data_IF_372483053738
#
_entry.id   IF_372483053738
#
_cell.length_a   1.000
_cell.length_b   1.000
_cell.length_c   1.000
_cell.angle_alpha   90.00
_cell.angle_beta   90.00
_cell.angle_gamma   90.00
#
_symmetry.space_group_name_H-M   'P 1'
#
loop_
_entity.id
_entity.type
_entity.pdbx_description
1 polymer ?
#
# COMPACT_ATOMS: atom_id res chain seq x y z
N UNK A 1 53.31 -26.78 -62.28
CA UNK A 1 52.68 -28.06 -61.59
C UNK A 1 52.88 -28.20 -59.57
N UNK A 2 51.23 -28.04 -59.37
CA UNK A 2 51.40 -27.95 -58.09
C UNK A 2 50.30 -26.82 -57.28
N UNK A 3 49.18 -26.50 -57.67
CA UNK A 3 47.94 -27.15 -57.01
C UNK A 3 47.76 -25.94 -55.81
N UNK A 4 46.59 -25.57 -55.74
CA UNK A 4 45.73 -24.54 -54.75
C UNK A 4 45.76 -25.39 -53.74
N UNK A 5 45.90 -23.68 -52.11
CA UNK A 5 44.44 -24.34 -51.07
C UNK A 5 44.47 -23.27 -50.66
N UNK A 6 43.10 -22.48 -50.90
CA UNK A 6 42.20 -21.07 -50.33
C UNK A 6 42.72 -21.64 -48.86
N UNK A 7 42.99 -20.35 -48.31
CA UNK A 7 42.46 -20.31 -46.61
C UNK A 7 41.42 -20.02 -46.41
N UNK A 8 40.33 -20.27 -46.29
CA UNK A 8 38.88 -19.29 -45.37
C UNK A 8 39.26 -19.88 -43.68
N UNK A 9 39.37 -18.80 -43.55
CA UNK A 9 39.45 -18.47 -41.84
C UNK A 9 38.32 -18.15 -41.41
N UNK A 10 37.96 -19.40 -40.99
CA UNK A 10 36.39 -19.60 -39.90
C UNK A 10 36.67 -18.77 -38.51
N UNK A 11 36.37 -17.31 -38.40
CA UNK A 11 36.70 -17.28 -37.13
C UNK A 11 35.30 -17.75 -35.98
N UNK A 12 35.41 -18.80 -35.21
CA UNK A 12 34.39 -19.25 -34.44
C UNK A 12 34.35 -18.54 -33.36
N UNK A 13 33.48 -17.59 -32.97
CA UNK A 13 33.48 -16.59 -31.93
C UNK A 13 32.47 -17.20 -30.68
N UNK A 14 33.19 -18.24 -30.05
CA UNK A 14 32.83 -18.75 -28.76
C UNK A 14 31.71 -17.37 -27.83
N UNK A 15 30.80 -17.30 -28.07
CA UNK A 15 29.86 -16.40 -26.72
C UNK A 15 29.54 -17.49 -25.87
N UNK A 16 30.74 -17.68 -24.79
CA UNK A 16 30.49 -18.05 -23.44
C UNK A 16 29.57 -16.98 -22.60
N UNK A 17 28.61 -17.81 -22.65
CA UNK A 17 27.02 -17.54 -21.85
C UNK A 17 27.44 -18.11 -20.30
N UNK A 18 28.56 -17.44 -19.99
CA UNK A 18 28.48 -17.70 -18.33
C UNK A 18 27.32 -16.94 -17.87
N UNK A 19 26.59 -18.25 -17.41
CA UNK A 19 25.09 -18.65 -16.81
C UNK A 19 25.92 -18.32 -15.23
N UNK A 20 25.52 -16.96 -14.27
CA UNK A 20 25.74 -16.87 -13.37
C UNK A 20 24.77 -17.78 -12.53
N UNK A 21 25.21 -18.67 -11.56
CA UNK A 21 24.17 -19.34 -10.82
C UNK A 21 23.56 -18.02 -9.95
N UNK A 22 22.64 -17.77 -9.91
CA UNK A 22 21.94 -16.97 -8.83
C UNK A 22 22.00 -17.99 -7.58
N UNK A 23 22.96 -17.04 -6.40
CA UNK A 23 23.12 -17.99 -5.10
C UNK A 23 22.14 -17.23 -4.56
N UNK A 24 21.20 -18.02 -4.28
CA UNK A 24 20.13 -17.60 -3.74
C UNK A 24 20.72 -17.11 -1.63
N UNK A 25 21.00 -16.09 -1.51
CA UNK A 25 21.56 -15.43 -0.70
C UNK A 25 20.37 -16.35 0.90
N UNK A 26 21.22 -16.82 1.58
CA UNK A 26 20.32 -17.67 2.94
C UNK A 26 19.68 -16.19 3.76
N UNK A 27 18.65 -16.42 4.06
CA UNK A 27 18.24 -15.24 4.63
C UNK A 27 19.22 -15.32 6.28
N UNK A 28 19.68 -14.47 7.20
CA UNK A 28 20.02 -14.11 8.26
C UNK A 28 19.10 -14.45 8.93
N UNK A 29 19.31 -14.00 10.04
CA UNK A 29 18.09 -14.19 12.07
C UNK A 29 17.77 -13.11 11.17
N UNK A 30 16.34 -13.20 12.09
CA UNK A 30 15.54 -12.24 12.25
C UNK A 30 15.53 -11.23 12.90
N UNK A 31 15.70 -10.30 12.72
CA UNK A 31 15.84 -8.89 13.73
C UNK A 31 15.07 -8.79 14.53
N UNK A 32 15.04 -7.90 15.61
CA UNK A 32 14.14 -7.50 16.95
C UNK A 32 13.34 -6.26 16.06
N UNK A 33 12.05 -6.74 15.93
CA UNK A 33 11.12 -6.30 15.62
C UNK A 33 10.76 -5.08 16.51
N UNK A 34 10.50 -3.69 16.86
CA UNK A 34 10.12 -2.79 17.38
C UNK A 34 9.39 -1.60 17.44
N UNK A 35 8.44 -1.02 17.59
CA UNK A 35 8.18 0.11 17.32
C UNK A 35 8.51 0.81 18.24
N UNK A 36 9.40 1.85 18.31
CA UNK A 36 10.01 3.23 18.72
C UNK A 36 8.73 4.64 18.73
N UNK A 37 7.88 4.24 19.47
CA UNK A 37 6.56 5.13 19.45
C UNK A 37 5.41 4.78 20.27
N UNK A 38 4.61 6.28 20.15
CA UNK A 38 3.24 5.41 20.62
C UNK A 38 2.38 5.92 19.73
N UNK A 39 1.45 4.97 19.44
CA UNK A 39 0.38 5.15 18.85
C UNK A 39 -0.64 6.05 19.28
N UNK A 40 -1.11 6.28 20.29
CA UNK A 40 -2.13 7.88 20.39
C UNK A 40 -1.50 8.84 20.04
N UNK A 41 -0.03 9.18 20.28
CA UNK A 41 0.73 10.34 19.92
C UNK A 41 1.11 10.57 18.50
N UNK A 42 1.17 9.52 18.06
CA UNK A 42 1.55 9.47 16.71
C UNK A 42 1.11 9.45 15.42
N UNK A 43 -0.09 8.51 15.82
CA UNK A 43 -1.37 8.53 15.20
C UNK A 43 -2.89 9.09 15.56
N UNK A 44 -3.31 10.42 15.80
CA UNK A 44 -4.21 10.87 16.70
C UNK A 44 -4.77 12.00 15.77
N UNK A 45 -4.41 12.16 14.35
CA UNK A 45 -4.86 13.04 13.54
C UNK A 45 -6.35 13.46 13.70
N UNK A 46 -7.58 14.52 14.04
CA UNK A 46 -8.57 14.62 14.39
C UNK A 46 -9.18 14.44 12.71
N UNK A 47 -10.40 13.74 12.35
CA UNK A 47 -11.39 13.54 11.30
C UNK A 47 -11.34 15.02 10.51
N UNK A 48 -11.43 16.24 11.69
CA UNK A 48 -11.72 17.56 10.82
C UNK A 48 -10.51 18.50 10.18
N UNK A 49 -9.24 17.74 10.37
CA UNK A 49 -8.12 17.92 9.82
C UNK A 49 -7.66 17.36 8.71
N UNK A 50 -8.11 15.82 8.47
CA UNK A 50 -8.34 14.60 7.32
C UNK A 50 -8.91 15.28 6.51
N UNK A 51 -10.31 15.81 6.93
CA UNK A 51 -11.66 16.20 6.22
C UNK A 51 -11.28 17.72 5.45
N UNK A 52 -10.78 18.40 5.85
CA UNK A 52 -10.08 19.82 5.60
C UNK A 52 -9.31 19.57 4.12
N UNK A 53 -8.20 18.67 4.39
CA UNK A 53 -7.27 18.50 3.37
C UNK A 53 -8.14 17.92 2.35
N UNK A 54 -8.92 16.51 2.52
CA UNK A 54 -9.48 16.00 1.70
C UNK A 54 -10.57 17.14 0.49
N UNK A 55 -11.09 17.51 1.70
CA UNK A 55 -11.66 19.11 0.62
C UNK A 55 -10.69 19.98 -0.32
N UNK A 56 -9.83 19.86 0.50
CA UNK A 56 -9.44 20.86 -0.38
C UNK A 56 -8.88 20.17 -1.96
N UNK A 57 -7.81 19.09 -1.48
CA UNK A 57 -6.79 18.32 -2.51
C UNK A 57 -8.02 17.32 -3.71
N UNK A 58 -9.08 17.00 -2.84
CA UNK A 58 -9.38 16.16 -3.43
C UNK A 58 -10.74 16.06 -4.38
N UNK A 59 -11.83 14.73 -5.12
CA UNK A 59 -12.61 15.50 -6.19
C UNK A 59 -13.82 15.69 -5.41
N UNK A 60 -14.92 15.96 -6.41
CA UNK A 60 -16.51 16.85 -5.65
C UNK A 60 -16.89 14.91 -5.43
N UNK A 61 -17.83 15.04 -4.48
CA UNK A 61 -18.28 13.65 -3.59
C UNK A 61 -19.41 12.94 -4.90
N UNK A 62 -18.93 11.71 -5.01
CA UNK A 62 -19.37 10.86 -5.83
C UNK A 62 -21.25 10.44 -5.71
N UNK A 63 -21.98 11.24 -6.38
CA UNK A 63 -23.19 10.44 -5.47
C UNK A 63 -23.26 8.71 -5.60
N UNK A 64 -23.39 8.23 -6.76
CA UNK A 64 -23.15 6.55 -6.76
C UNK A 64 -22.34 5.79 -7.03
N UNK A 65 -22.45 4.65 -7.27
CA UNK A 65 -21.28 3.54 -8.06
C UNK A 65 -21.31 3.87 -9.40
N UNK A 66 -22.41 3.97 -9.93
CA UNK A 66 -22.27 4.24 -11.60
C UNK A 66 -21.43 5.02 -12.00
N UNK A 67 -21.69 6.63 -11.36
CA UNK A 67 -21.29 7.90 -11.59
C UNK A 67 -19.50 7.81 -11.62
N UNK A 68 -18.97 6.84 -10.62
CA UNK A 68 -17.55 6.41 -10.50
C UNK A 68 -16.73 6.16 -11.58
N UNK A 69 -17.29 5.38 -12.74
CA UNK A 69 -16.74 5.46 -13.91
C UNK A 69 -16.77 6.44 -14.84
N UNK A 70 -17.50 7.61 -14.45
CA UNK A 70 -17.01 9.11 -14.89
C UNK A 70 -16.68 9.49 -14.04
N UNK A 71 -16.30 9.75 -12.79
CA UNK A 71 -15.24 10.47 -12.18
C UNK A 71 -13.99 10.07 -11.98
N UNK A 72 -13.95 8.79 -13.14
CA UNK A 72 -12.53 8.20 -13.44
C UNK A 72 -11.40 9.01 -13.63
N UNK A 73 -11.71 10.10 -14.72
CA UNK A 73 -10.92 10.86 -15.12
C UNK A 73 -9.64 11.77 -14.43
N UNK A 74 -9.65 11.76 -13.16
CA UNK A 74 -9.14 12.07 -12.21
C UNK A 74 -8.78 11.14 -11.22
N UNK A 75 -9.05 9.63 -11.24
CA UNK A 75 -8.90 9.00 -10.07
C UNK A 75 -8.25 7.71 -10.73
N UNK A 76 -7.68 6.73 -10.05
CA UNK A 76 -6.90 6.11 -10.46
C UNK A 76 -7.34 4.77 -9.87
N UNK A 77 -8.12 3.73 -10.44
CA UNK A 77 -8.02 2.14 -10.06
C UNK A 77 -6.97 2.13 -9.10
N UNK A 78 -7.38 1.51 -7.97
CA UNK A 78 -6.79 0.61 -7.17
C UNK A 78 -6.86 -0.72 -7.16
N UNK A 79 -5.35 -1.82 -7.65
CA UNK A 79 -5.81 -3.28 -7.58
C UNK A 79 -4.67 -4.20 -6.73
N UNK A 80 -5.43 -5.50 -6.14
CA UNK A 80 -4.32 -6.31 -5.87
C UNK A 80 -3.45 -6.31 -6.36
N UNK A 81 -1.88 -6.02 -5.73
CA UNK A 81 -0.67 -5.93 -6.10
C UNK A 81 0.36 -6.52 -5.85
N UNK A 82 1.60 -6.40 -5.99
CA UNK A 82 2.56 -6.59 -5.55
C UNK A 82 3.05 -6.16 -4.17
N UNK A 83 2.21 -5.25 -3.78
CA UNK A 83 3.03 -4.08 -2.03
C UNK A 83 1.51 -4.49 -1.13
N UNK A 84 0.63 -4.45 -1.79
CA UNK A 84 -0.61 -5.24 -1.05
C UNK A 84 -1.81 -5.78 -1.63
N UNK A 85 -3.08 -6.11 -1.01
CA UNK A 85 -3.99 -6.82 -1.24
C UNK A 85 -5.19 -5.83 -1.17
N UNK A 86 -6.12 -4.88 -1.88
CA UNK A 86 -7.66 -4.59 -1.99
C UNK A 86 -8.38 -5.95 -1.46
N UNK A 87 -8.98 -5.75 -0.55
CA UNK A 87 -9.98 -6.82 0.12
C UNK A 87 -11.52 -6.15 -0.57
N UNK A 88 -12.56 -7.01 -0.27
CA UNK A 88 -13.94 -6.81 -0.81
C UNK A 88 -14.49 -5.15 -0.04
N UNK A 89 -14.27 -4.61 -0.85
CA UNK A 89 -15.09 -3.05 -0.62
C UNK A 89 -16.30 -3.03 -0.83
N UNK A 90 -17.21 -3.57 0.60
CA UNK A 90 -18.72 -3.61 0.18
C UNK A 90 -19.39 -2.01 0.70
N UNK A 91 -18.23 -1.34 0.95
CA UNK A 91 -18.91 0.27 1.35
C UNK A 91 -17.95 1.40 0.83
N UNK A 92 -17.19 0.69 -0.29
CA UNK A 92 -16.01 2.02 -0.79
C UNK A 92 -16.27 1.27 -2.21
N UNK A 93 -15.89 2.16 -3.20
CA UNK A 93 -15.06 1.76 -4.74
C UNK A 93 -13.54 1.99 -4.65
N UNK A 94 -12.98 1.56 -5.48
CA UNK A 94 -11.64 1.13 -5.18
C UNK A 94 -10.87 2.41 -6.33
N UNK A 95 -10.71 3.55 -5.87
CA UNK A 95 -10.95 4.73 -7.20
C UNK A 95 -9.84 5.53 -5.92
N UNK A 96 -8.64 5.99 -5.92
CA UNK A 96 -8.02 7.21 -5.43
C UNK A 96 -7.34 8.23 -6.73
N UNK A 97 -7.17 9.20 -6.03
CA UNK A 97 -6.68 10.70 -6.56
C UNK A 97 -5.08 10.38 -7.14
N UNK A 98 -4.39 10.44 -7.86
CA UNK A 98 -2.72 10.09 -8.17
C UNK A 98 -2.22 10.05 -7.00
N UNK A 99 -2.07 10.62 -5.89
CA UNK A 99 -1.37 11.12 -4.95
C UNK A 99 -1.55 10.36 -3.93
N UNK A 100 -2.99 9.74 -3.53
CA UNK A 100 -2.97 8.44 -2.47
C UNK A 100 -2.44 7.84 -3.21
N UNK A 101 -3.05 7.27 -4.42
CA UNK A 101 -2.27 5.58 -4.83
C UNK A 101 -1.23 5.69 -4.87
N UNK A 102 -0.22 6.84 -5.28
CA UNK A 102 0.90 6.98 -4.65
C UNK A 102 1.31 6.67 -3.30
N UNK A 103 0.89 7.32 -2.64
CA UNK A 103 1.46 7.29 -1.40
C UNK A 103 1.01 5.92 -0.59
N UNK A 104 -0.10 5.06 -0.93
CA UNK A 104 -0.45 3.29 -0.90
C UNK A 104 0.61 2.89 -1.54
N UNK A 105 0.56 2.77 -2.69
CA UNK A 105 2.05 2.25 -3.30
C UNK A 105 3.32 2.29 -2.31
N UNK A 106 3.72 3.11 -1.90
CA UNK A 106 5.23 3.84 -0.92
C UNK A 106 4.45 3.12 0.39
N UNK A 107 3.77 3.35 0.86
CA UNK A 107 3.35 2.73 2.07
C UNK A 107 3.60 0.92 1.79
N UNK A 108 3.17 0.24 1.07
CA UNK A 108 3.58 -1.17 0.75
C UNK A 108 4.83 -1.18 0.22
N UNK A 109 5.37 -0.90 -0.39
CA UNK A 109 6.74 -0.62 -0.86
C UNK A 109 7.73 -0.53 0.60
N UNK A 110 7.88 0.05 1.21
CA UNK A 110 8.44 0.77 2.25
C UNK A 110 8.28 0.06 3.58
N UNK A 111 7.05 -0.86 3.81
CA UNK A 111 6.34 -1.88 4.48
C UNK A 111 7.55 -3.39 4.02
N UNK A 112 7.53 -3.89 3.08
CA UNK A 112 8.01 -5.33 2.58
C UNK A 112 10.01 -4.38 2.54
N UNK A 113 9.93 -3.83 1.99
CA UNK A 113 11.75 -2.93 2.37
C UNK A 113 12.18 -3.06 3.66
N UNK A 114 11.08 -2.70 4.61
CA UNK A 114 11.28 -2.54 6.37
C UNK A 114 11.30 -4.15 6.92
N UNK A 115 10.62 -5.32 6.35
CA UNK A 115 10.83 -6.42 6.48
C UNK A 115 11.94 -7.42 5.84
N UNK A 116 12.26 -6.93 4.59
CA UNK A 116 13.25 -7.64 4.12
C UNK A 116 14.55 -7.42 4.98
N UNK A 117 14.74 -5.35 5.55
CA UNK A 117 15.80 -5.16 6.17
C UNK A 117 15.99 -5.82 7.61
N UNK A 118 14.72 -6.38 8.14
CA UNK A 118 14.56 -6.89 9.20
C UNK A 118 15.11 -8.45 9.23
N UNK A 119 15.54 -8.85 7.84
CA UNK A 119 15.58 -10.74 7.83
C UNK A 119 13.94 -11.33 8.41
N UNK A 120 12.63 -10.75 8.23
CA UNK A 120 11.60 -11.25 8.44
C UNK A 120 11.27 -11.46 7.03
N UNK A 121 9.90 -12.85 7.28
CA UNK A 121 8.97 -12.81 6.08
C UNK A 121 8.30 -11.92 5.25
N UNK A 122 8.01 -11.76 4.42
CA UNK A 122 7.66 -10.53 3.40
C UNK A 122 5.75 -10.64 3.54
N UNK A 123 4.98 -10.05 3.39
CA UNK A 123 3.63 -9.43 3.83
C UNK A 123 3.13 -8.32 2.84
N UNK A 124 2.19 -8.44 2.35
CA UNK A 124 1.15 -7.37 1.78
C UNK A 124 0.53 -6.49 3.00
N UNK A 125 0.37 -5.55 2.81
CA UNK A 125 -0.99 -4.93 3.90
C UNK A 125 -2.25 -5.14 2.92
N UNK A 126 -3.10 -4.95 4.04
CA UNK A 126 -4.46 -5.04 3.27
C UNK A 126 -5.18 -3.52 3.20
N UNK A 127 -5.87 -2.99 2.58
CA UNK A 127 -6.51 -2.06 2.24
C UNK A 127 -8.14 -2.53 2.12
N UNK A 128 -8.80 -2.11 2.95
CA UNK A 128 -10.13 -1.86 3.89
C UNK A 128 -11.42 -1.19 3.26
N UNK A 129 -11.01 0.29 3.26
CA UNK A 129 -11.39 0.90 2.48
C UNK A 129 -11.23 2.32 2.12
N UNK A 130 -11.69 2.77 0.95
CA UNK A 130 -11.23 3.55 0.14
C UNK A 130 -12.22 4.81 0.09
N UNK A 131 -12.49 4.79 -1.40
CA UNK A 131 -13.15 5.93 -1.90
C UNK A 131 -14.97 5.52 -1.72
N UNK A 132 -15.51 6.85 -0.80
CA UNK A 132 -16.89 6.25 -0.33
C UNK A 132 -17.98 7.06 -1.26
N UNK A 133 -18.94 6.45 -1.67
CA UNK A 133 -20.17 7.48 -2.45
C UNK A 133 -20.96 7.85 -1.37
N UNK A 134 -21.94 9.24 -1.91
CA UNK A 134 -22.81 9.34 -1.18
C UNK A 134 -23.90 8.32 -0.76
N UNK A 135 -24.25 7.62 -1.75
CA UNK A 135 -25.17 6.87 -1.06
C UNK A 135 -24.42 5.39 -0.44
N UNK A 136 -23.19 4.87 -0.55
CA UNK A 136 -22.72 4.33 0.65
C UNK A 136 -22.26 4.26 1.77
N UNK A 137 -22.15 5.73 1.90
CA UNK A 137 -22.36 6.74 3.16
C UNK A 137 -23.49 6.80 4.18
N UNK A 138 -24.80 7.05 3.36
CA UNK A 138 -26.01 6.65 3.41
C UNK A 138 -26.49 5.42 3.99
N UNK A 139 -26.02 4.58 3.59
CA UNK A 139 -26.03 3.11 3.87
C UNK A 139 -25.61 2.92 5.44
N UNK A 140 -24.27 3.08 5.40
CA UNK A 140 -23.73 3.38 6.69
C UNK A 140 -23.88 3.81 7.90
N UNK A 141 -24.50 5.33 7.34
CA UNK A 141 -25.41 6.13 8.32
C UNK A 141 -26.32 6.31 9.36
N UNK A 142 -27.12 4.56 9.46
CA UNK A 142 -28.69 4.65 9.80
C UNK A 142 -28.56 5.35 10.91
N UNK A 143 -28.02 5.46 11.38
CA UNK A 143 -27.89 6.25 13.11
C UNK A 143 -27.75 7.79 12.99
N UNK A 144 -26.34 8.18 12.11
CA UNK A 144 -25.69 9.15 12.33
C UNK A 144 -25.29 9.94 11.05
N UNK A 145 -26.48 10.50 10.40
CA UNK A 145 -26.25 11.43 9.21
C UNK A 145 -24.62 12.53 9.28
N UNK A 146 -24.99 13.07 10.55
CA UNK A 146 -24.00 13.61 10.62
C UNK A 146 -22.64 13.56 10.23
N UNK A 147 -22.01 12.16 11.13
CA UNK A 147 -21.06 11.70 10.93
C UNK A 147 -20.47 10.79 9.64
N UNK A 148 -21.68 10.67 8.70
CA UNK A 148 -21.80 9.99 7.49
C UNK A 148 -21.34 11.27 6.48
N UNK A 149 -21.75 12.49 6.68
CA UNK A 149 -21.94 13.37 5.34
C UNK A 149 -20.32 13.97 5.77
N UNK A 150 -20.11 13.83 6.98
CA UNK A 150 -18.38 14.18 7.14
C UNK A 150 -17.29 13.41 7.13
N UNK A 151 -17.50 12.51 6.39
CA UNK A 151 -16.28 11.47 5.88
C UNK A 151 -15.36 11.92 4.71
N UNK A 152 -14.06 11.75 5.08
CA UNK A 152 -12.86 11.66 4.52
C UNK A 152 -12.38 10.98 3.39
N UNK A 153 -13.18 9.68 3.32
CA UNK A 153 -13.43 8.95 2.18
C UNK A 153 -14.36 9.41 0.61
N UNK A 154 -14.86 10.51 1.33
CA UNK A 154 -16.04 10.99 0.05
C UNK A 154 -15.13 11.57 -1.05
N UNK A 155 -13.78 11.93 -0.89
CA UNK A 155 -13.12 12.88 -1.64
C UNK A 155 -11.91 12.46 -2.49
N UNK A 156 -11.67 10.91 -2.46
CA UNK A 156 -10.47 10.20 -3.49
C UNK A 156 -9.29 10.24 -2.79
N UNK A 157 -9.12 10.57 -1.30
CA UNK A 157 -7.73 10.62 -0.85
C UNK A 157 -7.52 10.19 0.52
N UNK A 158 -8.49 9.61 0.32
CA UNK A 158 -8.82 8.93 1.89
C UNK A 158 -8.32 7.46 1.86
N UNK A 159 -8.24 6.60 2.60
CA UNK A 159 -8.05 4.65 2.11
C UNK A 159 -7.68 4.74 3.81
N UNK A 160 -8.14 3.20 4.41
CA UNK A 160 -7.92 2.38 5.62
C UNK A 160 -6.82 1.11 5.23
N UNK A 161 -6.20 0.89 5.67
CA UNK A 161 -4.89 0.09 5.94
C UNK A 161 -5.11 -0.84 7.59
N UNK A 162 -5.43 -2.26 7.04
CA UNK A 162 -5.50 -2.95 8.64
C UNK A 162 -4.40 -3.21 9.20
N UNK A 163 -4.44 -3.24 10.34
CA UNK A 163 -3.27 -3.56 11.12
C UNK A 163 -3.50 -5.23 11.92
N UNK A 164 -4.47 -5.67 11.31
CA UNK A 164 -4.49 -7.06 12.15
C UNK A 164 -5.31 -8.19 11.27
N UNK A 165 -4.26 -7.90 9.70
CA UNK A 165 -4.99 -8.57 8.64
C UNK A 165 -3.75 -8.48 7.42
N UNK A 166 -2.87 -9.21 7.16
CA UNK A 166 -1.89 -8.97 6.46
C UNK A 166 -1.78 -10.29 5.19
N UNK A 167 -1.24 -10.37 4.11
CA UNK A 167 -0.95 -11.87 3.15
C UNK A 167 0.31 -11.96 3.08
N UNK A 168 0.61 -12.87 3.61
CA UNK A 168 2.04 -13.72 3.13
C UNK A 168 2.60 -13.84 1.89
N UNK A 169 3.63 -13.30 1.30
CA UNK A 169 3.68 -12.97 0.01
C UNK A 169 4.58 -14.71 -0.31
N UNK A 170 5.26 -15.52 0.32
CA UNK A 170 6.01 -16.45 0.32
C UNK A 170 5.08 -17.62 1.03
N UNK A 171 4.27 -18.51 0.97
CA UNK A 171 3.60 -19.31 1.66
C UNK A 171 4.88 -20.95 1.86
N UNK A 172 5.82 -20.84 1.30
CA UNK A 172 6.74 -21.56 1.79
C UNK A 172 7.60 -21.48 2.55
N UNK A 173 7.53 -19.88 2.75
CA UNK A 173 9.12 -19.50 3.93
C UNK A 173 7.86 -19.90 5.49
N UNK A 174 8.91 -20.55 5.91
CA UNK A 174 8.33 -21.28 6.97
C UNK A 174 8.44 -20.38 8.36
N UNK A 175 9.11 -19.47 8.57
CA UNK A 175 9.27 -18.00 9.40
C UNK A 175 7.56 -17.23 9.07
N UNK A 176 6.98 -17.50 10.24
CA UNK A 176 5.90 -16.15 10.60
C UNK A 176 6.10 -15.26 11.46
N UNK A 177 5.82 -14.39 11.19
CA UNK A 177 5.71 -12.75 11.76
C UNK A 177 4.19 -12.65 12.53
N UNK A 178 4.41 -12.62 13.66
CA UNK A 178 2.71 -12.32 14.50
C UNK A 178 2.30 -10.84 13.54
N UNK A 179 0.62 -10.68 14.06
CA UNK A 179 0.35 -9.49 13.33
C UNK A 179 0.76 -7.97 13.89
N UNK A 180 1.17 -8.64 15.51
CA UNK A 180 1.37 -6.91 16.74
C UNK A 180 2.98 -6.78 15.82
N UNK A 181 4.14 -7.64 15.59
CA UNK A 181 4.79 -7.20 15.01
C UNK A 181 5.03 -6.75 13.85
N UNK A 182 4.29 -7.09 12.86
CA UNK A 182 3.74 -6.65 11.43
C UNK A 182 2.80 -5.22 11.86
N UNK A 183 2.25 -4.71 12.50
CA UNK A 183 2.05 -3.66 12.78
C UNK A 183 2.74 -2.97 13.40
N UNK A 184 3.65 -3.14 14.10
CA UNK A 184 4.83 -2.54 14.42
C UNK A 184 5.73 -1.99 13.19
N UNK A 185 6.18 -2.90 12.31
CA UNK A 185 7.29 -2.40 11.19
C UNK A 185 6.05 -1.18 10.45
N UNK A 186 4.61 -1.42 10.28
CA UNK A 186 4.03 -0.77 9.22
C UNK A 186 3.69 0.69 10.27
N UNK A 187 3.74 0.79 11.37
CA UNK A 187 3.60 2.10 12.26
C UNK A 187 5.05 2.63 11.84
N UNK A 188 5.81 1.93 11.86
CA UNK A 188 7.34 2.61 11.76
C UNK A 188 7.37 3.66 10.52
N UNK A 189 7.09 2.47 9.86
CA UNK A 189 6.98 3.36 8.14
C UNK A 189 5.68 4.21 7.73
N UNK A 190 4.75 4.32 8.48
CA UNK A 190 3.37 5.22 8.83
C UNK A 190 4.48 6.50 9.44
N UNK A 191 4.92 6.57 10.69
CA UNK A 191 5.28 7.38 11.22
C UNK A 191 6.17 8.08 10.43
N UNK A 192 7.34 7.87 9.54
CA UNK A 192 8.35 7.98 8.64
C UNK A 192 7.58 9.10 7.31
N UNK A 193 6.74 8.39 7.07
CA UNK A 193 5.83 8.98 5.77
C UNK A 193 4.96 10.62 6.60
N UNK A 194 4.34 10.36 7.84
CA UNK A 194 3.81 11.13 8.50
C UNK A 194 4.76 12.02 8.65
N UNK A 195 5.85 12.37 9.37
CA UNK A 195 6.77 13.57 9.58
C UNK A 195 7.42 14.32 8.42
N UNK A 196 7.64 12.63 7.30
CA UNK A 196 7.88 13.85 5.86
C UNK A 196 6.73 14.28 5.60
N UNK A 197 5.55 14.58 6.17
CA UNK A 197 4.53 15.74 6.07
C UNK A 197 4.07 15.39 4.31
N UNK A 198 4.01 13.93 4.55
CA UNK A 198 3.19 13.38 3.09
C UNK A 198 1.35 12.63 3.39
N UNK A 199 1.43 12.73 4.74
CA UNK A 199 0.16 11.83 5.21
C UNK A 199 -0.48 12.30 7.12
N UNK A 200 -1.59 12.88 6.78
CA UNK A 200 -2.48 12.23 8.26
C UNK A 200 -2.81 10.96 8.45
N UNK A 201 -2.97 10.25 9.81
CA UNK A 201 -3.47 8.87 10.27
C UNK A 201 -3.85 9.22 11.57
N UNK A 202 -4.62 8.62 11.45
CA UNK A 202 -5.62 8.26 13.11
C UNK A 202 -5.62 6.66 13.07
N UNK A 203 -5.37 6.34 14.05
CA UNK A 203 -5.26 4.86 14.32
C UNK A 203 -6.45 4.61 15.06
N UNK A 204 -7.67 3.73 14.29
CA UNK A 204 -8.73 3.44 14.44
C UNK A 204 -8.76 2.22 15.07
N UNK A 205 -8.76 2.22 16.38
CA UNK A 205 -8.71 0.61 16.94
C UNK A 205 -9.98 -0.14 17.21
N UNK A 206 -11.13 0.35 17.15
CA UNK A 206 -12.66 -0.28 17.07
C UNK A 206 -12.19 -1.26 15.53
N UNK A 207 -12.20 -0.02 14.71
CA UNK A 207 -12.20 -1.13 13.25
C UNK A 207 -11.33 -1.75 12.47
N UNK A 208 -10.03 -1.71 13.80
CA UNK A 208 -8.69 -2.66 13.34
C UNK A 208 -7.96 -1.93 12.01
N UNK A 209 -8.06 -0.34 11.94
CA UNK A 209 -7.19 0.17 10.96
C UNK A 209 -6.36 1.36 11.40
N UNK A 210 -5.42 1.61 10.54
CA UNK A 210 -5.15 3.16 10.50
C UNK A 210 -5.98 3.92 8.93
N UNK A 211 -6.85 4.99 9.44
CA UNK A 211 -7.40 5.45 8.74
C UNK A 211 -6.10 6.81 8.34
N UNK A 212 -5.72 6.87 6.64
CA UNK A 212 -4.92 7.98 6.48
C UNK A 212 -5.55 8.71 5.13
N UNK A 213 -5.05 9.97 5.15
CA UNK A 213 -5.62 10.82 4.32
C UNK A 213 -3.90 11.34 3.60
N UNK A 214 -3.79 11.74 2.57
CA UNK A 214 -2.92 12.62 1.72
C UNK A 214 -2.49 14.08 2.32
N UNK A 215 -1.91 14.47 2.48
CA UNK A 215 -1.90 15.53 2.42
C UNK A 215 -1.27 16.89 0.99
N UNK A 216 -0.87 16.00 0.28
CA UNK A 216 -0.74 16.66 -1.19
C UNK A 216 0.09 16.22 -2.28
#
# INVERSE_FOLDING_TARGET
MKIAVNAIILFFVLVSTSVFPSCKEKRGELKTIWYNGSYNRDFNDLNDVQLAVAQKIGIEPISNREDAEHASKKMQEIKTGDYYEVEELKHSIPYLIPEAATLLEDIGRNFQDSLYNLNASLYKIKVTSVTRTVDDVKKLGKRNYNASMNSAHRYGTTFDVSWVRYTKINEKDTLNIDNDRLKMVLASVLRDLKRADRCYIKHERKQGCFHITVRK
#
